data_IF_273250970501
#
_entry.id   IF_273250970501
#
_cell.length_a   1.000
_cell.length_b   1.000
_cell.length_c   1.000
_cell.angle_alpha   90.00
_cell.angle_beta   90.00
_cell.angle_gamma   90.00
#
_symmetry.space_group_name_H-M   'P 1'
#
loop_
_entity.id
_entity.type
_entity.pdbx_description
1 polymer ?
#
# COMPACT_ATOMS: atom_id res chain seq x y z
N UNK A 1 -53.93 33.71 9.24
CA UNK A 1 -54.43 32.82 10.22
C UNK A 1 -53.36 31.79 10.43
N UNK A 2 -52.37 31.58 11.17
CA UNK A 2 -52.44 30.51 12.83
C UNK A 2 -52.52 29.34 12.44
N UNK A 3 -51.52 28.37 12.69
CA UNK A 3 -50.89 28.62 14.07
C UNK A 3 -49.66 27.26 13.85
N UNK A 4 -48.72 27.81 14.91
CA UNK A 4 -48.27 27.41 15.98
C UNK A 4 -47.49 25.87 16.21
N UNK A 5 -46.34 25.86 16.95
CA UNK A 5 -45.84 25.04 17.69
C UNK A 5 -45.33 23.74 17.73
N UNK A 6 -44.44 22.62 17.48
CA UNK A 6 -43.70 22.81 19.04
C UNK A 6 -42.02 22.03 18.59
N UNK A 7 -40.67 22.39 19.08
CA UNK A 7 -39.77 21.90 19.69
C UNK A 7 -40.01 20.24 20.01
N UNK A 8 -39.33 19.51 19.60
CA UNK A 8 -38.57 18.32 20.87
C UNK A 8 -37.12 17.99 19.58
N UNK A 9 -35.90 18.30 20.45
CA UNK A 9 -34.87 17.38 20.19
C UNK A 9 -34.89 16.80 21.23
N UNK A 10 -34.17 15.22 20.96
CA UNK A 10 -33.76 14.35 21.69
C UNK A 10 -32.07 13.64 21.05
N UNK A 11 -31.34 14.29 22.26
CA UNK A 11 -30.26 13.68 22.35
C UNK A 11 -30.41 12.36 22.92
N UNK A 12 -29.94 11.22 22.45
CA UNK A 12 -29.68 10.00 22.73
C UNK A 12 -27.83 9.99 23.37
N UNK A 13 -27.64 10.05 24.24
CA UNK A 13 -26.31 9.95 25.01
C UNK A 13 -26.43 8.42 25.27
N UNK A 14 -25.42 7.50 24.62
CA UNK A 14 -25.27 6.19 24.88
C UNK A 14 -24.06 6.14 24.99
N UNK A 15 -23.53 6.75 26.41
CA UNK A 15 -21.74 6.14 26.99
C UNK A 15 -22.45 4.96 27.61
N UNK A 16 -21.83 3.71 27.23
CA UNK A 16 -21.68 2.62 27.84
C UNK A 16 -20.28 2.04 28.04
N UNK A 17 -19.47 1.72 29.31
CA UNK A 17 -18.40 1.90 29.80
C UNK A 17 -18.00 0.07 29.42
N UNK A 18 -17.41 -0.44 28.28
CA UNK A 18 -16.87 -1.69 28.99
C UNK A 18 -15.70 -1.81 29.37
N UNK A 19 -15.57 -2.36 30.68
CA UNK A 19 -14.37 -2.82 31.45
C UNK A 19 -13.49 -3.73 30.16
N UNK A 20 -12.09 -3.34 30.28
CA UNK A 20 -11.01 -4.08 29.86
C UNK A 20 -10.42 -4.84 30.70
N UNK A 21 -10.91 -5.75 31.08
CA UNK A 21 -9.91 -7.38 31.90
C UNK A 21 -8.76 -7.23 31.48
N UNK A 22 -7.41 -6.71 31.77
CA UNK A 22 -6.33 -7.26 31.73
C UNK A 22 -5.99 -8.34 32.43
N UNK A 23 -6.28 -9.36 31.35
CA UNK A 23 -5.93 -10.99 31.76
C UNK A 23 -4.33 -10.71 31.37
N UNK A 24 -3.60 -11.17 32.74
CA UNK A 24 -2.09 -11.03 32.72
C UNK A 24 -2.14 -12.91 32.87
N UNK A 25 -1.38 -13.14 31.74
CA UNK A 25 -0.41 -14.68 31.65
C UNK A 25 0.38 -14.62 32.53
N UNK A 26 0.21 -15.07 33.51
CA UNK A 26 1.62 -15.22 34.63
C UNK A 26 1.85 -16.85 34.29
N UNK A 27 3.46 -16.91 33.49
CA UNK A 27 4.56 -17.99 34.04
C UNK A 27 3.84 -19.31 34.28
N UNK A 28 4.57 -20.20 33.68
CA UNK A 28 6.13 -20.51 33.81
C UNK A 28 6.84 -21.04 32.57
N UNK A 29 8.25 -20.65 32.71
CA UNK A 29 9.65 -21.05 31.90
C UNK A 29 10.12 -22.84 32.46
N UNK A 30 9.31 -23.42 31.84
CA UNK A 30 10.19 -25.19 32.00
C UNK A 30 11.15 -25.56 31.04
N UNK A 31 12.55 -25.18 31.31
CA UNK A 31 13.56 -25.65 30.97
C UNK A 31 13.91 -27.23 30.60
N UNK A 32 14.18 -27.19 29.44
CA UNK A 32 14.83 -28.70 28.96
C UNK A 32 16.00 -28.31 28.25
N UNK A 33 17.20 -28.97 28.46
CA UNK A 33 18.00 -30.07 27.87
C UNK A 33 18.97 -29.78 26.94
N UNK A 34 19.97 -29.45 27.12
CA UNK A 34 21.12 -29.70 26.53
C UNK A 34 21.15 -31.13 25.98
N UNK A 35 21.05 -30.85 24.36
CA UNK A 35 22.11 -32.07 23.88
C UNK A 35 22.96 -31.58 22.66
N UNK A 36 24.26 -31.54 22.73
CA UNK A 36 25.14 -31.22 21.64
C UNK A 36 25.23 -32.72 21.22
N UNK A 37 25.07 -32.84 19.52
CA UNK A 37 25.51 -33.88 18.99
C UNK A 37 26.46 -33.00 17.31
N UNK A 38 27.61 -32.69 17.42
CA UNK A 38 28.27 -32.36 16.24
C UNK A 38 28.18 -33.80 15.24
N UNK A 39 27.82 -33.53 13.69
CA UNK A 39 28.60 -33.96 12.90
C UNK A 39 27.67 -33.36 11.54
N UNK A 40 28.65 -33.49 10.41
CA UNK A 40 29.64 -33.72 9.67
C UNK A 40 29.60 -33.06 8.17
N UNK A 41 31.07 -32.49 7.83
CA UNK A 41 30.75 -32.05 6.90
C UNK A 41 31.45 -32.46 5.53
N UNK A 42 30.56 -32.63 4.66
CA UNK A 42 30.04 -32.85 3.31
C UNK A 42 30.04 -31.85 1.86
N UNK A 43 30.95 -31.81 1.20
CA UNK A 43 31.13 -30.53 0.23
C UNK A 43 30.88 -31.55 -1.16
N UNK A 44 29.94 -30.61 -2.01
CA UNK A 44 29.95 -30.83 -3.17
C UNK A 44 29.64 -30.21 -4.42
N UNK A 45 29.80 -30.16 -5.37
CA UNK A 45 30.50 -29.15 -6.52
C UNK A 45 29.46 -29.14 -7.54
N UNK A 46 29.55 -27.66 -7.53
CA UNK A 46 28.85 -27.05 -9.29
C UNK A 46 28.43 -28.03 -10.10
N UNK A 47 26.93 -27.16 -10.44
CA UNK A 47 26.44 -27.36 -11.82
C UNK A 47 25.84 -25.94 -12.30
N UNK A 48 26.20 -24.31 -12.97
CA UNK A 48 25.51 -24.15 -13.27
C UNK A 48 24.76 -24.26 -14.44
N UNK A 49 23.37 -23.75 -14.53
CA UNK A 49 22.60 -23.35 -15.50
C UNK A 49 21.33 -22.44 -15.34
N UNK A 50 21.80 -21.57 -15.96
CA UNK A 50 20.60 -19.88 -15.88
C UNK A 50 19.25 -20.58 -16.05
N UNK A 51 18.87 -20.04 -15.06
CA UNK A 51 17.57 -20.07 -14.55
C UNK A 51 16.78 -18.84 -13.93
N UNK A 52 16.35 -18.04 -14.61
CA UNK A 52 15.43 -16.29 -13.78
C UNK A 52 14.48 -16.78 -13.18
N UNK A 53 14.15 -17.60 -12.29
CA UNK A 53 13.16 -17.88 -11.27
C UNK A 53 13.28 -16.76 -10.12
N UNK A 54 12.12 -16.41 -10.38
CA UNK A 54 11.64 -14.91 -8.41
C UNK A 54 11.41 -16.52 -7.92
N UNK A 55 12.24 -16.88 -7.47
CA UNK A 55 11.37 -17.33 -6.31
C UNK A 55 12.65 -18.08 -4.95
N UNK A 56 12.37 -17.41 -4.19
CA UNK A 56 13.67 -17.60 -2.10
C UNK A 56 14.21 -16.25 -2.45
N UNK A 57 14.59 -15.31 -2.25
CA UNK A 57 15.40 -14.69 -1.32
C UNK A 57 15.89 -15.25 -0.18
N UNK A 58 17.08 -16.27 -0.41
CA UNK A 58 17.66 -16.67 0.33
C UNK A 58 18.51 -15.68 1.09
N UNK A 59 18.02 -15.07 2.22
CA UNK A 59 18.41 -13.85 3.41
C UNK A 59 20.29 -14.86 3.44
N UNK A 60 21.01 -14.35 2.49
CA UNK A 60 22.76 -14.36 2.17
C UNK A 60 22.69 -13.63 3.67
N UNK A 61 23.91 -14.48 4.40
CA UNK A 61 24.80 -14.55 5.35
C UNK A 61 24.26 -14.24 7.06
N UNK A 62 24.07 -15.19 7.85
CA UNK A 62 23.62 -14.55 9.44
C UNK A 62 24.65 -13.91 9.91
N UNK A 63 25.93 -13.50 9.54
CA UNK A 63 26.86 -12.90 9.78
C UNK A 63 26.43 -10.86 9.96
N UNK A 64 25.46 -10.63 8.74
CA UNK A 64 24.50 -9.60 9.13
C UNK A 64 23.63 -8.70 9.62
N UNK A 65 23.29 -9.95 10.54
CA UNK A 65 22.17 -9.67 11.57
C UNK A 65 22.75 -8.83 12.87
N UNK A 66 24.00 -8.35 12.90
CA UNK A 66 24.54 -7.44 13.84
C UNK A 66 23.94 -6.27 14.13
N UNK A 67 22.84 -6.12 14.21
CA UNK A 67 22.08 -5.20 15.08
C UNK A 67 21.26 -3.91 14.50
N UNK A 68 22.23 -3.95 12.74
CA UNK A 68 21.78 -2.93 12.05
C UNK A 68 20.97 -2.75 10.94
N UNK A 69 21.28 -4.08 10.26
CA UNK A 69 20.37 -4.15 9.31
C UNK A 69 18.75 -4.35 9.60
N UNK A 70 18.34 -5.06 10.23
CA UNK A 70 16.81 -4.90 10.55
C UNK A 70 16.16 -3.73 11.20
N UNK A 71 16.94 -3.04 12.12
CA UNK A 71 16.74 -2.08 12.51
C UNK A 71 16.50 -1.47 11.63
N UNK A 72 17.55 -1.02 10.67
CA UNK A 72 17.30 -0.10 9.08
C UNK A 72 16.10 -0.50 8.03
N UNK A 73 15.58 -1.83 8.44
CA UNK A 73 14.79 -2.29 7.19
C UNK A 73 13.63 -2.32 8.36
N UNK A 74 13.13 -2.07 9.55
CA UNK A 74 11.87 -1.80 10.13
C UNK A 74 11.77 -0.46 10.59
N UNK A 75 12.92 0.21 10.56
CA UNK A 75 12.73 1.60 10.54
C UNK A 75 12.52 2.18 9.06
N UNK A 76 12.61 1.97 7.88
CA UNK A 76 12.79 2.24 6.38
C UNK A 76 11.40 1.73 5.67
N UNK A 77 10.65 0.72 6.69
CA UNK A 77 9.71 0.55 6.16
C UNK A 77 8.48 1.47 6.82
N UNK A 78 8.62 1.60 8.35
CA UNK A 78 7.68 2.77 9.30
C UNK A 78 7.87 3.90 8.03
N UNK A 79 8.91 4.65 7.90
CA UNK A 79 9.01 5.56 7.07
C UNK A 79 8.19 5.58 5.84
N UNK A 80 8.29 4.63 4.84
CA UNK A 80 7.90 4.57 3.63
C UNK A 80 6.28 4.35 4.14
N UNK A 81 5.42 3.79 5.15
CA UNK A 81 4.61 3.74 5.60
C UNK A 81 4.16 5.53 5.86
N UNK A 82 5.00 5.63 6.74
CA UNK A 82 4.28 7.30 7.01
C UNK A 82 4.04 8.33 6.61
N UNK A 83 4.77 7.75 4.96
CA UNK A 83 4.81 8.96 4.14
C UNK A 83 4.32 8.75 3.10
N UNK A 84 3.50 7.53 2.81
CA UNK A 84 2.55 6.96 1.34
C UNK A 84 1.73 6.95 1.87
N UNK A 85 1.03 6.78 3.30
CA UNK A 85 -0.29 6.12 4.14
C UNK A 85 -1.15 7.02 3.33
N UNK A 86 -1.26 8.18 3.21
CA UNK A 86 -2.66 9.35 2.95
C UNK A 86 -2.53 8.88 1.44
N UNK A 87 -1.55 8.30 0.39
CA UNK A 87 -2.17 8.33 -0.51
C UNK A 87 -2.71 7.14 -1.04
N UNK A 88 -2.44 6.01 -0.04
CA UNK A 88 -3.05 4.85 -0.42
C UNK A 88 -4.82 5.31 -0.06
N UNK A 89 -5.10 5.77 1.00
CA UNK A 89 -6.41 6.64 0.88
C UNK A 89 -7.03 7.63 -0.20
N UNK A 90 -6.17 8.18 -0.56
CA UNK A 90 -6.55 9.65 -1.80
C UNK A 90 -6.63 8.45 -2.97
N UNK A 91 -5.58 7.65 -3.54
CA UNK A 91 -5.94 6.30 -4.66
C UNK A 91 -6.88 5.82 -4.66
N UNK A 92 -7.48 5.11 -3.25
CA UNK A 92 -8.73 4.71 -3.43
C UNK A 92 -9.86 5.69 -3.38
N UNK A 93 -10.17 6.68 -2.88
CA UNK A 93 -11.16 7.41 -2.91
C UNK A 93 -11.69 8.23 -4.13
N UNK A 94 -9.66 8.17 -5.04
CA UNK A 94 -9.87 8.86 -6.59
C UNK A 94 -10.14 7.32 -7.35
N UNK A 95 -10.22 6.04 -7.04
CA UNK A 95 -10.82 4.69 -7.21
C UNK A 95 -12.26 5.44 -7.83
N UNK A 96 -12.88 5.12 -6.45
CA UNK A 96 -14.60 5.41 -6.51
C UNK A 96 -14.63 6.37 -7.08
N UNK A 97 -14.25 7.56 -7.30
CA UNK A 97 -14.69 8.60 -7.56
C UNK A 97 -14.71 8.50 -9.56
N UNK A 98 -13.68 8.06 -9.98
CA UNK A 98 -13.60 7.90 -11.01
C UNK A 98 -14.77 6.67 -11.78
N UNK A 99 -14.95 5.72 -10.81
CA UNK A 99 -15.99 4.78 -10.94
C UNK A 99 -17.35 5.67 -11.14
N UNK A 100 -17.80 5.98 -10.43
CA UNK A 100 -19.32 6.58 -10.01
C UNK A 100 -18.85 7.59 -11.75
N UNK A 101 -18.18 8.46 -12.04
CA UNK A 101 -18.31 9.36 -13.07
C UNK A 101 -18.11 8.53 -14.11
N UNK A 102 -17.66 7.00 -14.53
CA UNK A 102 -17.82 6.39 -15.49
C UNK A 102 -19.07 6.06 -15.98
N UNK A 103 -19.85 5.81 -14.48
CA UNK A 103 -21.11 4.83 -14.92
C UNK A 103 -22.13 5.75 -14.88
N UNK A 104 -21.74 7.78 -14.31
CA UNK A 104 -23.14 7.99 -14.53
C UNK A 104 -22.67 8.83 -15.92
N UNK A 105 -21.52 8.13 -16.64
CA UNK A 105 -21.51 8.82 -18.07
C UNK A 105 -20.84 10.72 -17.82
N UNK A 106 -20.87 10.87 -16.57
CA UNK A 106 -20.12 12.56 -16.31
C UNK A 106 -18.84 13.06 -16.98
N UNK A 107 -18.80 13.44 -17.98
CA UNK A 107 -17.44 14.06 -18.46
C UNK A 107 -17.23 15.24 -17.80
N UNK A 108 -17.65 15.83 -16.95
CA UNK A 108 -16.98 17.35 -16.09
C UNK A 108 -16.46 16.61 -14.98
N UNK A 109 -16.98 15.40 -14.47
CA UNK A 109 -17.01 14.80 -13.18
C UNK A 109 -15.25 13.83 -13.83
N UNK A 110 -15.51 13.26 -14.37
CA UNK A 110 -14.68 12.71 -14.51
C UNK A 110 -13.24 13.65 -15.02
N UNK A 111 -13.55 14.31 -15.60
CA UNK A 111 -11.87 15.06 -16.33
C UNK A 111 -11.97 15.51 -14.42
N UNK A 112 -12.74 16.31 -13.67
CA UNK A 112 -12.27 16.73 -12.41
C UNK A 112 -11.55 15.87 -11.95
N UNK A 113 -12.12 14.33 -12.15
CA UNK A 113 -11.90 13.26 -10.74
C UNK A 113 -9.83 12.38 -11.35
N UNK A 114 -9.93 12.55 -13.02
CA UNK A 114 -8.65 12.38 -13.56
C UNK A 114 -7.80 13.43 -13.36
N UNK A 115 -7.99 15.05 -12.83
CA UNK A 115 -6.82 15.31 -12.68
C UNK A 115 -6.77 15.60 -11.12
N UNK A 116 -7.82 15.34 -10.15
CA UNK A 116 -7.08 15.13 -8.88
C UNK A 116 -6.24 13.47 -8.70
N UNK A 117 -6.72 12.94 -9.83
CA UNK A 117 -5.96 11.39 -9.26
C UNK A 117 -4.24 11.61 -9.79
N UNK A 118 -4.23 12.53 -11.26
CA UNK A 118 -3.17 12.72 -11.46
C UNK A 118 -2.05 13.23 -10.75
N UNK A 119 -2.36 14.87 -10.00
CA UNK A 119 -1.77 15.05 -8.99
C UNK A 119 -1.50 14.41 -8.02
N UNK A 120 -2.45 13.63 -7.06
CA UNK A 120 -2.03 12.61 -6.07
C UNK A 120 -0.71 12.04 -6.56
N UNK A 121 -0.69 10.79 -7.55
CA UNK A 121 -0.31 10.41 -8.03
C UNK A 121 1.66 11.11 -8.18
N UNK A 122 1.15 12.50 -8.98
CA UNK A 122 2.52 12.98 -8.73
C UNK A 122 3.23 13.26 -7.29
N UNK A 123 2.60 13.74 -6.33
CA UNK A 123 2.89 13.53 -5.54
C UNK A 123 3.40 12.60 -4.74
N UNK A 124 2.69 12.04 -5.15
CA UNK A 124 3.11 10.08 -4.59
C UNK A 124 4.76 9.55 -5.28
N UNK A 125 4.70 10.56 -6.29
CA UNK A 125 6.06 10.45 -7.36
C UNK A 125 7.35 10.71 -6.54
N UNK A 126 6.87 12.13 -6.33
CA UNK A 126 8.03 12.99 -5.58
C UNK A 126 8.01 12.43 -4.10
N UNK A 127 6.92 12.34 -3.34
CA UNK A 127 7.35 11.77 -1.90
C UNK A 127 8.36 10.41 -1.77
N UNK A 128 7.78 9.35 -3.33
CA UNK A 128 8.77 8.59 -3.25
C UNK A 128 10.18 8.51 -3.44
N UNK A 129 10.29 9.43 -4.29
CA UNK A 129 11.69 9.98 -4.57
C UNK A 129 12.64 10.98 -3.38
N UNK A 130 11.47 11.14 -2.85
CA UNK A 130 12.64 12.10 -1.72
C UNK A 130 12.39 11.32 -0.33
N UNK A 131 12.16 9.89 -0.33
CA UNK A 131 12.78 8.78 0.85
C UNK A 131 14.29 8.65 0.71
N UNK A 132 15.05 9.54 1.65
CA UNK A 132 16.08 8.54 1.98
C UNK A 132 15.97 7.16 2.34
N UNK A 133 16.35 6.06 2.09
CA UNK A 133 16.21 4.83 3.32
C UNK A 133 17.59 4.18 2.74
N UNK A 134 17.90 3.33 3.97
CA UNK A 134 19.29 3.01 4.09
C UNK A 134 18.99 1.15 4.04
N UNK A 135 18.18 0.45 3.64
CA UNK A 135 17.78 -0.86 3.76
C UNK A 135 17.84 -1.17 1.73
N UNK A 136 18.29 -1.88 1.65
CA UNK A 136 18.40 -2.46 0.21
C UNK A 136 16.69 -3.18 0.02
N UNK A 137 16.10 -3.55 0.40
CA UNK A 137 14.82 -4.39 0.79
C UNK A 137 13.84 -3.57 0.58
N UNK A 138 14.01 -2.31 1.19
CA UNK A 138 12.52 -1.29 1.41
C UNK A 138 13.12 -0.36 0.16
N UNK A 139 14.70 -0.52 -0.48
CA UNK A 139 14.70 0.28 -1.71
C UNK A 139 13.89 -0.14 -3.07
N UNK A 140 14.04 -1.69 -2.92
CA UNK A 140 13.61 -2.17 -4.18
C UNK A 140 11.95 -1.93 -4.36
N UNK A 141 11.58 -2.04 -2.89
CA UNK A 141 9.32 -2.12 -2.79
C UNK A 141 9.56 -0.39 -3.41
N UNK A 142 9.88 0.73 -2.58
CA UNK A 142 10.03 2.01 -3.38
C UNK A 142 10.46 2.21 -4.78
N UNK A 143 11.21 1.48 -5.41
CA UNK A 143 11.07 1.51 -6.96
C UNK A 143 9.91 0.45 -7.72
N UNK A 144 9.35 -0.23 -6.47
CA UNK A 144 8.47 -1.11 -7.47
C UNK A 144 7.20 0.05 -7.05
N UNK A 145 7.25 0.34 -6.51
CA UNK A 145 6.00 2.20 -6.15
C UNK A 145 6.09 2.67 -7.05
N UNK A 146 7.17 3.26 -7.28
CA UNK A 146 7.66 4.33 -8.81
C UNK A 146 7.51 3.78 -9.91
N UNK A 147 7.85 2.68 -9.99
CA UNK A 147 7.28 1.88 -11.70
C UNK A 147 5.86 1.91 -11.24
N UNK A 148 4.91 1.14 -11.01
CA UNK A 148 3.82 1.31 -10.76
C UNK A 148 3.18 2.61 -10.99
N UNK A 149 3.29 3.46 -10.41
CA UNK A 149 2.73 4.69 -10.44
C UNK A 149 3.09 5.66 -11.21
N UNK A 150 4.09 5.53 -11.87
CA UNK A 150 4.52 5.75 -13.18
C UNK A 150 4.00 5.37 -14.30
N UNK A 151 3.11 4.10 -14.33
CA UNK A 151 2.27 3.51 -15.08
C UNK A 151 1.27 4.33 -15.09
N UNK A 152 0.83 4.24 -14.11
CA UNK A 152 -0.91 4.76 -13.99
C UNK A 152 -0.26 6.35 -14.62
N UNK A 153 0.54 7.14 -14.02
CA UNK A 153 1.06 8.50 -14.81
C UNK A 153 0.76 8.51 -16.42
N UNK A 154 1.33 7.20 -16.93
CA UNK A 154 1.30 7.24 -18.52
C UNK A 154 -0.49 7.22 -18.96
N UNK A 155 -1.27 6.82 -18.38
CA UNK A 155 -2.51 6.56 -18.95
C UNK A 155 -2.96 7.58 -19.70
N UNK A 156 -4.08 6.82 -20.53
CA UNK A 156 -4.48 7.83 -21.60
C UNK A 156 -5.42 9.22 -20.96
N UNK A 157 -5.99 8.51 -19.98
CA UNK A 157 -7.64 9.20 -18.97
C UNK A 157 -6.52 10.42 -19.05
N UNK A 158 -5.15 10.68 -17.94
CA UNK A 158 -4.71 11.32 -17.03
C UNK A 158 -4.57 12.07 -17.99
N UNK A 159 -3.73 11.86 -19.51
CA UNK A 159 -3.14 12.82 -20.24
C UNK A 159 -4.54 13.99 -20.96
N UNK A 160 -5.59 13.66 -20.52
CA UNK A 160 -6.44 14.69 -20.95
C UNK A 160 -6.47 14.68 -22.51
N UNK A 161 -7.86 13.81 -22.93
CA UNK A 161 -8.56 14.28 -24.62
C UNK A 161 -9.28 15.64 -24.29
N UNK A 162 -8.37 16.40 -25.01
CA UNK A 162 -8.76 18.01 -25.01
C UNK A 162 -10.04 17.77 -25.73
N UNK A 163 -10.88 17.13 -26.01
CA UNK A 163 -12.07 17.13 -26.71
C UNK A 163 -13.23 16.24 -25.92
N UNK A 164 -13.87 16.87 -24.61
CA UNK A 164 -14.94 15.74 -24.03
C UNK A 164 -16.25 15.11 -24.74
N UNK A 165 -16.23 16.11 -26.27
CA UNK A 165 -17.39 15.53 -27.06
C UNK A 165 -17.03 14.23 -28.04
N UNK A 166 -15.43 14.11 -27.87
CA UNK A 166 -15.45 12.72 -28.44
C UNK A 166 -15.21 11.48 -27.64
N UNK A 167 -15.23 11.53 -26.16
CA UNK A 167 -15.20 10.64 -24.83
C UNK A 167 -15.71 9.08 -25.11
N UNK A 168 -14.74 8.18 -25.64
CA UNK A 168 -15.40 7.15 -25.67
C UNK A 168 -15.11 5.96 -24.18
N UNK A 169 -16.47 6.39 -23.53
CA UNK A 169 -16.68 6.27 -22.00
C UNK A 169 -16.55 4.15 -22.16
N UNK A 170 -17.00 3.48 -23.10
CA UNK A 170 -16.22 2.05 -23.12
C UNK A 170 -15.28 1.87 -23.56
N UNK A 171 -14.37 2.90 -24.09
CA UNK A 171 -12.87 2.34 -24.53
C UNK A 171 -12.55 2.85 -23.03
N UNK A 172 -12.49 4.14 -21.85
CA UNK A 172 -12.49 4.43 -20.42
C UNK A 172 -12.48 3.49 -19.63
N UNK A 173 -14.07 2.93 -19.97
CA UNK A 173 -14.20 1.97 -18.80
C UNK A 173 -13.11 0.39 -18.47
N UNK A 174 -12.67 0.09 -20.42
CA UNK A 174 -11.52 -1.08 -20.48
C UNK A 174 -10.22 -0.59 -19.95
N UNK A 175 -9.79 0.68 -19.84
CA UNK A 175 -8.68 1.64 -19.29
C UNK A 175 -8.76 1.42 -17.70
N UNK A 176 -10.12 1.64 -17.17
CA UNK A 176 -10.08 1.94 -15.68
C UNK A 176 -10.49 0.12 -15.23
N UNK A 177 -10.43 -0.52 -15.88
CA UNK A 177 -10.20 -1.82 -15.17
C UNK A 177 -8.76 -2.24 -15.30
N UNK A 178 -7.74 -1.63 -15.56
CA UNK A 178 -6.58 -1.77 -15.51
C UNK A 178 -5.93 -0.79 -14.42
N UNK A 179 -6.48 0.32 -14.62
CA UNK A 179 -6.17 1.54 -13.28
C UNK A 179 -6.35 1.04 -12.35
N UNK A 180 -8.04 0.01 -11.74
CA UNK A 180 -7.86 -0.39 -10.60
C UNK A 180 -7.13 -1.03 -10.39
N UNK A 181 -6.61 -2.29 -10.88
CA UNK A 181 -5.72 -3.88 -10.14
C UNK A 181 -4.21 -2.58 -10.25
N UNK A 182 -3.81 -1.76 -10.72
CA UNK A 182 -2.33 -0.84 -10.87
C UNK A 182 -2.56 0.08 -9.24
N UNK A 183 -3.94 0.28 -8.75
CA UNK A 183 -4.06 0.86 -7.67
C UNK A 183 -3.94 0.11 -6.58
N UNK A 184 -4.42 -0.72 -6.70
CA UNK A 184 -4.58 -1.94 -5.53
C UNK A 184 -3.01 -2.76 -5.38
N UNK A 185 -2.43 -2.46 -6.52
CA UNK A 185 -0.76 -2.94 -6.12
C UNK A 185 0.12 -1.89 -5.71
N UNK A 186 -0.37 -0.81 -6.04
CA UNK A 186 0.50 0.20 -4.88
C UNK A 186 -0.20 -0.04 -3.61
N UNK A 187 -1.26 0.04 -3.28
CA UNK A 187 -1.77 0.40 -1.91
C UNK A 187 -1.44 -0.81 -1.06
N UNK A 188 -1.54 -2.10 -1.64
CA UNK A 188 -1.39 -3.36 -1.23
C UNK A 188 0.78 -3.42 -0.88
N UNK A 189 1.48 -2.67 -2.03
CA UNK A 189 2.57 -3.09 -1.63
C UNK A 189 2.96 -1.60 -0.40
N UNK A 190 2.15 -0.70 -0.27
CA UNK A 190 2.19 0.12 1.58
C UNK A 190 1.73 -0.34 2.01
N UNK A 191 0.86 -1.12 2.23
CA UNK A 191 -0.24 -1.88 3.48
C UNK A 191 0.47 -2.96 3.91
N UNK A 192 1.08 -4.22 3.09
CA UNK A 192 1.31 -5.51 3.03
C UNK A 192 2.66 -5.52 4.17
N UNK A 193 3.37 -4.41 3.73
CA UNK A 193 4.62 -3.97 4.49
C UNK A 193 5.04 -4.12 6.12
N UNK A 194 3.14 -4.07 6.29
CA UNK A 194 3.35 -4.12 8.07
C UNK A 194 3.20 -5.39 8.87
N UNK A 195 3.05 -6.62 8.06
CA UNK A 195 3.10 -7.78 8.19
C UNK A 195 4.38 -8.84 7.77
N UNK A 196 5.51 -8.55 8.98
CA UNK A 196 6.56 -9.50 9.05
C UNK A 196 7.06 -9.17 10.14
#
# INVERSE_FOLDING_TARGET
>A
MMEHFSIKAILSVTTLITALTLVGCNQPLQENGYSEQTREFEQSTLTAKNHIDIESMTLQDPQDLSSGNMLNIARDIAKLQLETDDYAVLLKQSQNSLEQAIQNKNTHQLQNVAGDLKQELHGLHDTLLSLNLKSHEVDQIRQSLLSANQQLLTMPLLHGQTDLSKLDFNKIEKQFNTIQMDMVKIASLVLDNSTT
#
